data_IF_699563705817
#
_entry.id   IF_699563705817
#
_cell.length_a   1.000
_cell.length_b   1.000
_cell.length_c   1.000
_cell.angle_alpha   90.00
_cell.angle_beta   90.00
_cell.angle_gamma   90.00
#
_symmetry.space_group_name_H-M   'P 1'
#
loop_
_entity.id
_entity.type
_entity.pdbx_description
1 polymer ?
#
# COMPACT_ATOMS: atom_id res chain seq x y z
N UNK A 1 -7.70 15.54 -26.10
CA UNK A 1 -8.35 15.21 -25.11
C UNK A 1 -10.16 15.68 -24.77
N UNK A 2 -10.86 15.04 -24.59
CA UNK A 2 -12.57 15.18 -24.29
C UNK A 2 -12.32 15.51 -22.50
N UNK A 3 -13.75 16.38 -22.14
CA UNK A 3 -13.74 16.08 -20.77
C UNK A 3 -13.74 14.60 -20.01
N UNK A 4 -14.31 13.82 -20.88
CA UNK A 4 -14.68 12.52 -20.20
C UNK A 4 -12.81 11.76 -20.27
N UNK A 5 -11.99 12.13 -21.04
CA UNK A 5 -11.18 11.47 -21.28
C UNK A 5 -9.64 12.15 -20.15
N UNK A 6 -9.95 14.07 -19.22
CA UNK A 6 -9.33 14.01 -18.53
C UNK A 6 -10.21 13.77 -16.48
N UNK A 7 -11.28 14.17 -16.99
CA UNK A 7 -12.02 14.29 -15.76
C UNK A 7 -11.99 12.94 -14.92
N UNK A 8 -11.79 13.39 -13.46
CA UNK A 8 -11.51 12.33 -12.45
C UNK A 8 -12.53 13.09 -11.25
N UNK A 9 -13.20 12.10 -10.54
CA UNK A 9 -14.32 12.97 -9.54
C UNK A 9 -13.50 13.06 -8.37
N UNK A 10 -12.36 12.63 -8.10
CA UNK A 10 -11.50 12.56 -6.67
C UNK A 10 -11.16 13.79 -6.17
N UNK A 11 -10.67 15.19 -7.21
CA UNK A 11 -10.10 16.07 -6.29
C UNK A 11 -11.93 17.04 -6.02
N UNK A 12 -12.70 16.81 -6.28
CA UNK A 12 -14.16 16.99 -6.06
C UNK A 12 -14.64 16.86 -4.33
N UNK A 13 -14.05 15.37 -4.12
CA UNK A 13 -14.89 14.55 -3.02
C UNK A 13 -13.69 13.92 -2.08
N UNK A 14 -12.15 14.05 -2.50
CA UNK A 14 -11.27 13.39 -1.96
C UNK A 14 -9.91 14.08 -1.48
N UNK A 15 -9.31 13.66 -0.62
CA UNK A 15 -7.68 14.23 -0.65
C UNK A 15 -6.89 12.85 -0.03
N UNK A 16 -5.93 12.94 -0.47
CA UNK A 16 -4.38 11.84 0.31
C UNK A 16 -3.61 13.13 1.06
N UNK A 17 -4.06 12.88 2.63
CA UNK A 17 -2.65 13.53 3.41
C UNK A 17 -1.44 12.84 3.36
N UNK A 18 0.01 13.20 3.19
CA UNK A 18 1.29 12.50 2.88
C UNK A 18 1.71 13.10 4.60
N UNK A 19 2.49 12.23 4.61
CA UNK A 19 3.28 11.81 6.37
C UNK A 19 3.95 13.59 7.14
N UNK A 20 3.89 14.48 5.62
CA UNK A 20 4.16 15.48 6.06
C UNK A 20 3.27 16.67 6.06
N UNK A 21 1.74 16.03 5.86
CA UNK A 21 0.54 16.94 6.37
C UNK A 21 0.29 17.29 4.64
N UNK A 22 1.02 17.35 4.21
CA UNK A 22 0.62 17.79 2.79
C UNK A 22 -0.64 17.31 1.81
N UNK A 23 -1.21 17.75 1.75
CA UNK A 23 -2.82 17.33 0.76
C UNK A 23 -2.54 17.35 -0.73
N UNK A 24 -2.78 16.05 -1.22
CA UNK A 24 -2.89 15.89 -2.46
C UNK A 24 -4.52 15.18 -3.06
N UNK A 25 -4.78 15.55 -4.40
CA UNK A 25 -5.93 14.83 -4.91
C UNK A 25 -6.17 13.22 -4.90
N UNK A 26 -5.17 13.03 -4.89
CA UNK A 26 -5.09 11.15 -4.51
C UNK A 26 -3.68 10.48 -4.64
N UNK A 27 -3.33 9.61 -3.43
CA UNK A 27 -2.13 9.10 -3.53
C UNK A 27 -1.30 9.24 -4.30
N UNK A 28 -1.91 8.96 -5.91
CA UNK A 28 -1.20 8.80 -7.15
C UNK A 28 -0.52 10.05 -7.68
N UNK A 29 -1.27 11.05 -7.40
CA UNK A 29 -0.67 11.99 -7.97
C UNK A 29 0.49 12.55 -7.99
N UNK A 30 1.40 13.19 -8.78
CA UNK A 30 2.68 13.24 -8.95
C UNK A 30 2.96 14.84 -9.07
N UNK A 31 3.24 15.47 -7.60
CA UNK A 31 3.14 16.73 -7.47
C UNK A 31 4.49 17.62 -7.60
N UNK A 32 5.34 16.73 -7.23
CA UNK A 32 6.83 17.05 -7.79
C UNK A 32 7.37 17.01 -9.34
N UNK A 33 6.30 16.27 -10.81
CA UNK A 33 6.19 16.55 -11.56
C UNK A 33 5.06 17.63 -12.42
N UNK A 34 5.19 18.47 -11.59
CA UNK A 34 3.60 19.51 -12.48
C UNK A 34 4.40 20.63 -12.78
N UNK A 35 3.88 21.72 -13.46
CA UNK A 35 4.29 22.81 -14.33
C UNK A 35 4.47 23.48 -12.85
N UNK A 36 3.83 23.64 -11.92
CA UNK A 36 3.38 24.30 -10.83
C UNK A 36 5.03 23.98 -9.64
N UNK A 37 5.38 24.73 -8.93
CA UNK A 37 6.49 24.72 -7.88
C UNK A 37 6.51 23.74 -7.01
N UNK A 38 7.24 22.69 -6.50
CA UNK A 38 7.16 21.94 -5.03
C UNK A 38 6.80 22.71 -4.00
N UNK A 39 6.81 23.91 -3.95
CA UNK A 39 6.96 25.22 -3.10
C UNK A 39 5.10 25.15 -2.95
N UNK A 40 4.71 25.19 -4.11
CA UNK A 40 2.79 25.66 -3.96
C UNK A 40 1.85 24.59 -3.86
N UNK A 41 2.90 23.02 -3.77
CA UNK A 41 2.05 21.74 -3.15
C UNK A 41 2.24 22.17 -1.91
N UNK A 42 3.45 22.37 -1.75
CA UNK A 42 3.87 22.29 -0.09
C UNK A 42 2.95 23.34 0.88
N UNK A 43 2.61 24.70 -0.07
CA UNK A 43 1.83 25.49 1.23
C UNK A 43 0.42 24.23 0.70
N UNK A 44 -0.48 23.66 0.30
CA UNK A 44 -1.52 22.79 0.70
C UNK A 44 -1.26 21.42 1.51
N UNK A 45 -1.00 22.22 2.79
CA UNK A 45 -0.62 21.39 3.79
C UNK A 45 -1.89 21.26 4.88
N UNK A 46 -2.55 20.37 4.99
CA UNK A 46 -3.91 19.71 5.94
C UNK A 46 -4.29 20.67 7.40
N UNK A 47 -2.69 20.45 7.83
CA UNK A 47 -2.34 20.68 9.39
C UNK A 47 -2.12 22.45 9.62
N UNK A 48 -2.00 22.80 8.84
CA UNK A 48 -1.70 24.24 8.49
C UNK A 48 -2.97 25.37 7.83
N UNK A 49 -3.93 24.43 6.95
CA UNK A 49 -5.23 25.50 6.56
C UNK A 49 -6.61 24.72 6.58
N UNK A 50 -6.03 23.00 6.88
CA UNK A 50 -7.81 22.45 7.50
C UNK A 50 -8.47 22.34 6.08
N UNK A 51 -9.46 21.71 6.15
CA UNK A 51 -9.99 20.51 5.15
C UNK A 51 -10.98 21.32 4.07
N UNK A 52 -11.35 23.01 4.56
CA UNK A 52 -12.27 23.26 3.61
C UNK A 52 -11.09 23.82 2.60
N UNK A 53 -10.14 24.69 3.26
CA UNK A 53 -9.03 25.61 2.07
C UNK A 53 -8.33 24.43 1.83
N UNK A 54 -8.23 23.08 2.02
CA UNK A 54 -7.58 22.12 0.91
C UNK A 54 -8.19 22.13 -0.08
N UNK A 55 -9.40 21.53 -0.14
CA UNK A 55 -10.68 21.04 -0.97
C UNK A 55 -10.93 22.95 -1.75
N UNK A 56 -11.08 23.75 -1.45
CA UNK A 56 -11.46 24.68 -1.89
C UNK A 56 -10.33 25.84 -2.50
N UNK A 57 -8.86 25.02 -2.18
CA UNK A 57 -7.16 25.88 -2.65
C UNK A 57 -7.18 25.87 -4.09
N UNK A 58 -5.95 26.65 -4.03
CA UNK A 58 -5.72 27.32 -5.52
C UNK A 58 -5.13 25.86 -5.99
N UNK A 59 -4.49 25.13 -5.60
CA UNK A 59 -4.70 23.89 -6.10
C UNK A 59 -5.31 22.94 -6.81
N UNK A 60 -6.26 22.55 -5.76
CA UNK A 60 -7.17 21.50 -6.16
C UNK A 60 -8.44 22.18 -7.46
N UNK A 61 -8.43 23.48 -7.02
CA UNK A 61 -9.04 24.51 -8.22
C UNK A 61 -7.99 24.64 -9.22
N UNK A 62 -7.16 24.56 -9.89
CA UNK A 62 -6.71 24.36 -10.73
C UNK A 62 -6.52 22.94 -11.29
N UNK A 63 -6.28 21.92 -10.44
CA UNK A 63 -6.67 20.39 -11.08
C UNK A 63 -7.96 20.38 -11.87
N UNK A 64 -9.06 21.02 -10.82
CA UNK A 64 -10.71 20.55 -11.43
C UNK A 64 -10.59 21.24 -12.82
N UNK A 65 -10.27 22.51 -12.98
CA UNK A 65 -10.59 23.79 -13.79
C UNK A 65 -10.13 23.08 -15.31
N UNK A 66 -8.67 22.33 -14.92
CA UNK A 66 -8.36 22.29 -16.19
C UNK A 66 -8.90 20.50 -16.80
N UNK A 67 -9.46 19.44 -15.94
CA UNK A 67 -9.97 18.07 -16.08
C UNK A 67 -11.17 18.64 -16.87
N UNK A 68 -12.17 19.69 -15.96
CA UNK A 68 -13.46 20.21 -16.65
C UNK A 68 -13.20 21.07 -18.46
N UNK A 69 -12.31 21.94 -18.40
CA UNK A 69 -11.64 21.93 -19.56
C UNK A 69 -10.95 20.73 -20.75
N UNK A 70 -11.04 19.71 -20.30
CA UNK A 70 -10.50 18.33 -21.20
C UNK A 70 -9.61 18.57 -21.46
N UNK A 71 -8.53 19.58 -20.23
CA UNK A 71 -6.95 19.55 -20.51
C UNK A 71 -6.93 18.64 -19.70
N UNK A 72 -5.54 18.12 -19.92
CA UNK A 72 -4.67 16.62 -19.42
C UNK A 72 -3.94 17.48 -18.30
N UNK A 73 -3.87 17.37 -17.25
CA UNK A 73 -3.43 17.44 -15.70
C UNK A 73 -2.10 16.38 -15.33
N UNK A 74 -1.21 17.14 -15.47
CA UNK A 74 0.61 16.27 -15.47
C UNK A 74 0.56 15.55 -14.57
N UNK A 75 0.15 16.09 -13.40
CA UNK A 75 0.11 15.12 -12.08
C UNK A 75 -0.76 13.79 -12.49
N UNK A 76 -1.70 13.80 -13.13
CA UNK A 76 -1.94 12.70 -13.51
C UNK A 76 -1.61 11.51 -13.68
N UNK A 77 -0.58 11.71 -14.78
CA UNK A 77 0.12 11.13 -15.92
C UNK A 77 -0.26 9.22 -15.92
N UNK A 78 0.24 8.83 -14.59
CA UNK A 78 -0.01 7.52 -13.81
C UNK A 78 -0.88 7.12 -15.09
N UNK A 79 -2.62 7.58 -13.99
CA UNK A 79 -3.52 6.88 -14.76
C UNK A 79 -3.75 6.68 -16.01
N UNK A 80 -3.37 8.09 -16.89
CA UNK A 80 -3.25 8.24 -18.49
C UNK A 80 -2.49 7.11 -18.71
N UNK A 81 -1.43 7.10 -18.52
CA UNK A 81 -0.30 5.48 -18.91
C UNK A 81 -1.21 4.41 -18.91
N UNK A 82 -2.23 4.02 -17.62
CA UNK A 82 -2.42 2.74 -17.11
C UNK A 82 -3.66 2.63 -17.98
N UNK A 83 -4.61 3.24 -18.74
CA UNK A 83 -5.41 2.99 -19.27
C UNK A 83 -5.68 3.26 -20.55
N UNK A 84 -4.42 3.73 -21.21
CA UNK A 84 -3.50 3.07 -22.47
C UNK A 84 -3.29 2.13 -22.78
N UNK A 85 -2.59 1.70 -21.65
CA UNK A 85 -2.00 0.36 -21.38
C UNK A 85 -2.90 -1.15 -21.56
N UNK A 86 -3.55 -0.98 -20.40
CA UNK A 86 -4.65 -1.79 -19.93
C UNK A 86 -6.09 -1.21 -19.62
N UNK A 87 -6.66 -0.52 -20.71
CA UNK A 87 -7.96 0.42 -20.52
C UNK A 87 -8.59 0.74 -19.30
N UNK A 88 -7.80 1.01 -18.44
CA UNK A 88 -8.50 1.06 -17.09
C UNK A 88 -7.45 1.18 -15.87
N UNK A 89 -7.70 2.34 -14.73
CA UNK A 89 -7.12 3.04 -13.84
C UNK A 89 -7.74 2.93 -12.79
N UNK A 90 -7.12 4.22 -11.63
CA UNK A 90 -7.93 4.45 -10.35
C UNK A 90 -8.73 5.31 -11.00
N UNK A 91 -8.21 6.41 -11.42
CA UNK A 91 -9.31 7.77 -12.02
C UNK A 91 -10.69 6.74 -12.78
N UNK A 92 -10.26 5.72 -13.82
CA UNK A 92 -11.73 5.47 -14.12
C UNK A 92 -12.58 4.63 -13.44
N UNK A 93 -12.01 3.58 -12.32
CA UNK A 93 -12.83 3.35 -10.59
C UNK A 93 -13.73 4.10 -10.15
N UNK A 94 -12.43 5.76 -9.65
CA UNK A 94 -13.17 6.19 -8.63
C UNK A 94 -14.60 6.91 -9.99
N UNK A 95 -14.33 7.56 -11.05
CA UNK A 95 -15.32 7.82 -11.83
C UNK A 95 -16.49 6.82 -11.68
N UNK A 96 -16.30 5.28 -11.56
CA UNK A 96 -17.30 4.44 -11.93
C UNK A 96 -18.10 3.95 -10.16
N UNK A 97 -17.44 4.44 -9.43
CA UNK A 97 -17.67 4.44 -8.12
C UNK A 97 -19.31 5.12 -7.60
N UNK A 98 -18.58 6.76 -8.09
CA UNK A 98 -19.47 8.29 -8.07
C UNK A 98 -20.08 8.23 -9.88
N UNK A 99 -20.84 7.70 -10.32
CA UNK A 99 -21.05 8.45 -11.95
C UNK A 99 -22.54 9.53 -12.08
N UNK A 100 -22.87 9.71 -11.00
CA UNK A 100 -24.02 10.92 -11.17
C UNK A 100 -23.11 12.07 -10.57
N UNK A 101 -21.48 12.06 -10.04
CA UNK A 101 -21.64 13.00 -9.06
C UNK A 101 -21.61 14.23 -10.03
N UNK A 102 -22.72 15.39 -9.43
CA UNK A 102 -22.37 16.76 -9.55
C UNK A 102 -22.13 18.00 -9.74
N UNK A 103 -20.28 17.41 -9.32
CA UNK A 103 -19.60 18.25 -9.02
C UNK A 103 -19.01 18.96 -8.12
N UNK A 104 -19.93 19.17 -7.33
CA UNK A 104 -20.27 19.60 -5.80
C UNK A 104 -18.81 19.11 -5.12
N UNK A 105 -18.45 20.39 -4.31
CA UNK A 105 -16.78 19.86 -3.14
C UNK A 105 -17.55 19.34 -2.23
N UNK A 106 -16.92 18.59 -1.44
CA UNK A 106 -16.82 17.78 -0.15
C UNK A 106 -16.22 16.76 0.05
N UNK A 107 -15.89 16.06 1.66
CA UNK A 107 -15.13 14.87 1.78
C UNK A 107 -15.95 14.17 1.83
N UNK A 108 -16.19 13.36 1.27
CA UNK A 108 -16.65 11.91 1.03
C UNK A 108 -15.88 11.02 1.22
N UNK A 109 -14.57 10.94 0.46
CA UNK A 109 -12.93 9.94 1.12
C UNK A 109 -12.21 10.37 1.41
N UNK A 110 -11.59 9.77 2.47
CA UNK A 110 -10.32 10.45 2.78
C UNK A 110 -9.09 9.13 2.99
N UNK A 111 -7.93 9.81 2.56
CA UNK A 111 -6.75 8.80 3.03
C UNK A 111 -5.83 9.40 3.51
N UNK A 112 -5.75 8.96 4.61
CA UNK A 112 -4.72 9.77 5.77
C UNK A 112 -3.46 8.87 6.33
N UNK A 113 -2.18 9.96 6.58
CA UNK A 113 -1.37 9.34 7.06
C UNK A 113 -1.10 10.44 8.47
N UNK A 114 -1.12 9.86 9.42
CA UNK A 114 -0.86 10.37 10.60
C UNK A 114 0.82 10.47 10.87
N UNK A 115 1.81 10.31 9.99
CA UNK A 115 3.18 10.56 9.83
C UNK A 115 3.74 9.32 9.62
N UNK A 116 5.38 9.33 10.07
CA UNK A 116 6.31 8.23 9.62
C UNK A 116 6.30 7.46 10.39
N UNK A 117 5.89 7.39 12.00
CA UNK A 117 5.77 6.99 12.80
C UNK A 117 5.48 5.40 12.51
N UNK A 118 6.82 4.33 12.68
CA UNK A 118 6.71 2.96 12.57
C UNK A 118 7.46 2.43 13.29
N UNK A 119 7.25 1.05 13.55
CA UNK A 119 8.81 0.22 14.31
C UNK A 119 8.82 -0.66 13.44
N UNK A 120 8.54 -1.22 12.14
CA UNK A 120 9.76 -1.46 11.25
C UNK A 120 10.25 -0.79 10.21
N UNK A 121 11.33 -1.52 10.03
CA UNK A 121 12.34 -1.22 8.67
C UNK A 121 12.20 -2.24 7.78
N UNK A 122 10.87 -2.10 7.10
CA UNK A 122 10.62 -2.83 5.70
C UNK A 122 11.01 -2.76 4.68
N UNK A 123 12.30 -3.64 3.82
CA UNK A 123 13.01 -3.73 2.81
C UNK A 123 12.33 -3.19 2.01
N UNK A 124 11.35 -3.18 1.44
CA UNK A 124 10.17 -2.11 0.86
C UNK A 124 9.89 -0.89 0.98
N UNK A 125 10.36 -0.58 1.77
CA UNK A 125 10.14 0.71 2.72
C UNK A 125 10.88 2.13 2.35
N UNK A 126 10.92 3.08 3.06
CA UNK A 126 12.01 4.05 3.41
C UNK A 126 11.68 4.38 4.62
N UNK A 127 12.88 5.86 5.10
CA UNK A 127 12.69 6.66 5.99
C UNK A 127 11.67 7.71 6.41
N UNK A 128 10.66 8.29 4.65
CA UNK A 128 9.85 9.04 4.64
C UNK A 128 8.45 8.39 5.20
N UNK A 129 8.21 7.15 5.11
CA UNK A 129 7.51 6.07 5.06
C UNK A 129 7.53 5.23 6.77
N UNK A 130 8.82 5.76 7.55
CA UNK A 130 9.32 4.54 8.76
C UNK A 130 10.76 5.14 9.48
N UNK A 131 10.08 5.55 10.32
CA UNK A 131 10.79 6.20 11.17
C UNK A 131 12.17 4.92 11.53
N UNK A 132 11.78 3.76 12.01
CA UNK A 132 12.74 2.72 12.13
C UNK A 132 13.80 2.58 11.08
N UNK A 133 13.76 3.44 9.44
CA UNK A 133 14.39 3.62 8.23
C UNK A 133 15.35 4.62 8.56
N UNK A 134 15.63 5.45 9.69
CA UNK A 134 16.20 6.77 9.96
C UNK A 134 17.93 6.29 9.40
N UNK A 135 18.28 5.22 10.40
CA UNK A 135 19.73 4.88 10.11
C UNK A 135 20.33 4.20 9.47
N UNK A 136 19.32 3.36 8.65
CA UNK A 136 19.74 2.62 7.46
C UNK A 136 20.17 3.52 6.14
N UNK A 137 18.64 4.59 5.86
CA UNK A 137 18.74 5.26 4.95
C UNK A 137 20.18 6.46 5.02
N UNK A 138 20.35 6.89 6.58
CA UNK A 138 21.52 7.95 6.65
C UNK A 138 22.87 7.00 5.98
N UNK A 139 22.95 5.82 6.42
CA UNK A 139 24.08 4.99 5.97
C UNK A 139 24.75 4.48 4.65
N UNK A 140 23.14 4.48 4.14
CA UNK A 140 22.98 4.21 2.56
C UNK A 140 22.95 5.11 1.83
N UNK A 141 22.82 6.51 2.37
CA UNK A 141 23.05 7.99 1.23
C UNK A 141 24.34 7.83 1.19
N UNK A 142 25.50 7.69 2.08
CA UNK A 142 26.72 7.88 2.26
C UNK A 142 27.35 6.78 1.06
N UNK A 143 26.80 5.78 0.94
CA UNK A 143 27.09 4.96 0.45
C UNK A 143 27.03 4.87 -1.17
N UNK A 144 25.61 5.25 -1.63
CA UNK A 144 25.63 5.43 -3.24
C UNK A 144 24.87 7.04 -3.36
N UNK A 145 25.88 7.93 -2.31
CA UNK A 145 26.06 9.40 -2.53
C UNK A 145 24.87 10.10 -3.56
N UNK A 146 23.29 9.51 -2.55
CA UNK A 146 22.57 9.97 -2.67
C UNK A 146 21.89 11.07 -1.64
N UNK A 147 21.13 12.26 -2.22
CA UNK A 147 21.06 13.22 -1.16
C UNK A 147 18.75 12.59 -0.80
N UNK A 148 19.38 11.42 -0.32
CA UNK A 148 18.50 11.12 0.66
C UNK A 148 17.84 12.03 1.82
N UNK A 149 16.66 12.49 1.60
CA UNK A 149 16.10 13.35 2.94
C UNK A 149 15.50 12.30 4.08
N UNK A 150 16.29 11.87 5.11
CA UNK A 150 16.13 11.27 6.01
C UNK A 150 15.61 11.79 6.84
N UNK A 151 14.47 11.68 7.09
CA UNK A 151 13.54 12.66 8.07
C UNK A 151 13.22 11.59 9.54
N UNK A 152 13.67 12.52 10.49
CA UNK A 152 13.03 11.71 11.88
C UNK A 152 11.32 12.10 12.40
N UNK A 153 10.86 12.06 13.12
CA UNK A 153 9.15 11.99 13.41
C UNK A 153 8.68 13.13 12.98
N UNK A 154 8.25 13.27 12.05
CA UNK A 154 7.06 14.41 11.12
C UNK A 154 6.23 14.19 12.84
N UNK A 155 6.10 15.32 13.81
CA UNK A 155 5.28 15.51 14.26
C UNK A 155 4.14 16.46 13.97
N UNK A 156 2.97 15.68 13.63
CA UNK A 156 1.64 16.42 12.91
C UNK A 156 0.85 16.91 14.09
N UNK A 157 0.51 17.81 13.74
CA UNK A 157 -0.27 18.57 14.83
C UNK A 157 -1.79 18.44 14.20
N UNK A 158 -2.37 18.06 15.04
CA UNK A 158 -3.57 17.31 14.56
C UNK A 158 -4.89 18.60 14.78
N UNK A 159 -5.48 18.95 13.46
CA UNK A 159 -6.03 19.73 13.43
C UNK A 159 -7.78 19.07 12.68
N UNK A 160 -7.77 17.45 12.55
CA UNK A 160 -8.83 17.71 12.32
C UNK A 160 -9.96 17.86 13.59
N UNK A 161 -11.52 18.60 12.63
CA UNK A 161 -12.80 18.66 13.85
C UNK A 161 -13.99 17.68 13.31
N UNK A 162 -14.75 17.52 14.21
CA UNK A 162 -15.50 16.84 13.96
C UNK A 162 -16.82 17.02 12.53
N UNK A 163 -16.78 18.47 12.09
CA UNK A 163 -17.70 18.94 11.30
C UNK A 163 -16.80 18.55 9.97
N UNK A 164 -16.03 17.99 9.45
CA UNK A 164 -15.02 17.78 8.11
C UNK A 164 -15.82 16.42 8.00
N UNK A 165 -15.90 15.36 9.20
CA UNK A 165 -16.87 14.35 8.69
C UNK A 165 -17.80 14.10 8.62
N UNK A 166 -18.92 14.90 8.44
CA UNK A 166 -20.32 14.81 8.78
C UNK A 166 -21.23 14.35 7.26
N UNK A 167 -20.28 13.86 6.34
CA UNK A 167 -20.19 13.38 5.03
C UNK A 167 -19.50 12.44 4.51
N UNK A 168 -18.82 11.90 5.54
CA UNK A 168 -17.96 10.91 5.36
C UNK A 168 -18.16 9.40 4.87
N UNK A 169 -17.78 9.08 3.79
CA UNK A 169 -17.94 7.86 3.31
C UNK A 169 -17.33 6.80 3.68
N UNK A 170 -16.28 7.06 3.70
CA UNK A 170 -14.58 5.95 3.58
C UNK A 170 -13.96 6.99 3.90
N UNK A 171 -12.72 6.13 4.91
CA UNK A 171 -11.45 7.14 5.58
C UNK A 171 -10.69 5.38 5.36
N UNK A 172 -9.41 6.08 4.68
CA UNK A 172 -8.68 4.98 4.74
C UNK A 172 -6.93 5.27 5.10
N UNK A 173 -6.35 4.77 6.27
CA UNK A 173 -5.25 4.47 6.98
C UNK A 173 -4.11 4.05 6.36
N UNK A 174 -3.36 4.83 5.96
CA UNK A 174 -1.79 4.48 5.15
C UNK A 174 -0.46 5.28 5.86
N UNK A 175 0.62 4.86 5.47
CA UNK A 175 1.84 5.61 6.38
C UNK A 175 2.23 5.10 7.54
N UNK A 176 3.63 5.09 7.64
CA UNK A 176 4.14 4.25 9.14
C UNK A 176 3.11 3.08 9.71
N UNK A 177 2.95 3.09 10.50
CA UNK A 177 1.96 2.40 11.23
C UNK A 177 0.93 3.28 12.16
N UNK A 178 -0.58 2.94 11.48
CA UNK A 178 -1.28 3.83 12.12
C UNK A 178 -2.15 4.01 13.16
N UNK A 179 -1.88 2.71 13.97
CA UNK A 179 -2.65 2.24 15.17
C UNK A 179 -1.19 2.30 16.21
N UNK A 180 -0.03 2.61 15.50
CA UNK A 180 0.85 3.14 16.93
C UNK A 180 0.80 4.78 17.28
N UNK A 181 0.17 4.95 15.89
CA UNK A 181 0.19 6.54 16.14
C UNK A 181 -0.56 7.11 17.72
N UNK A 182 -0.25 7.77 18.55
CA UNK A 182 -0.51 8.41 19.49
C UNK A 182 -2.18 8.89 19.00
N UNK A 183 -2.58 9.74 18.27
CA UNK A 183 -3.17 10.53 17.45
C UNK A 183 -4.60 9.38 16.84
N UNK A 184 -4.43 8.71 17.00
CA UNK A 184 -5.38 7.74 16.01
C UNK A 184 -6.83 7.29 16.97
N UNK A 185 -6.73 6.85 18.50
CA UNK A 185 -7.92 6.96 18.82
C UNK A 185 -8.66 8.23 18.72
N UNK A 186 -7.75 9.69 19.19
CA UNK A 186 -8.45 10.86 19.23
C UNK A 186 -8.86 11.64 17.71
N UNK A 187 -8.31 10.94 16.72
CA UNK A 187 -9.36 10.85 15.49
C UNK A 187 -10.59 10.26 15.01
N UNK A 188 -10.55 9.03 15.62
CA UNK A 188 -11.09 7.83 15.65
C UNK A 188 -12.71 8.55 16.12
N UNK A 189 -12.75 9.29 17.51
CA UNK A 189 -13.07 10.22 18.31
C UNK A 189 -13.84 11.24 17.40
N UNK A 190 -13.34 11.83 16.92
CA UNK A 190 -13.71 13.01 16.11
C UNK A 190 -14.32 12.95 14.92
N UNK A 191 -13.74 11.25 14.60
CA UNK A 191 -14.86 11.06 13.25
C UNK A 191 -16.44 10.40 13.82
N UNK A 192 -16.39 10.05 14.96
CA UNK A 192 -17.61 9.81 15.50
C UNK A 192 -18.58 10.97 16.23
N UNK A 193 -17.86 11.73 16.69
CA UNK A 193 -18.51 13.63 17.06
C UNK A 193 -18.90 14.01 15.68
N UNK A 194 -18.52 13.42 14.37
CA UNK A 194 -18.92 13.63 13.18
C UNK A 194 -20.56 13.59 12.80
N UNK A 195 -20.54 12.47 13.26
CA UNK A 195 -22.08 11.83 13.41
C UNK A 195 -22.54 10.87 12.21
N UNK A 196 -21.62 10.61 11.42
CA UNK A 196 -22.00 9.82 10.00
C UNK A 196 -21.29 8.47 10.55
N UNK A 197 -20.85 8.25 11.47
CA UNK A 197 -19.74 7.18 11.58
C UNK A 197 -20.61 5.51 11.00
N UNK A 198 -21.90 5.53 11.52
CA UNK A 198 -22.76 4.55 11.33
C UNK A 198 -22.80 4.00 9.52
N UNK A 199 -22.49 4.72 8.91
CA UNK A 199 -22.56 4.97 7.34
C UNK A 199 -21.00 5.11 6.73
N UNK A 200 -19.72 5.37 7.57
CA UNK A 200 -18.56 4.92 6.99
C UNK A 200 -17.67 3.66 7.70
N UNK A 201 -17.08 3.69 6.09
CA UNK A 201 -16.00 2.57 5.84
C UNK A 201 -14.85 2.78 6.49
N UNK A 202 -14.31 2.25 7.34
CA UNK A 202 -12.71 2.86 8.28
C UNK A 202 -12.10 0.93 7.03
N UNK A 203 -10.78 1.69 6.17
CA UNK A 203 -10.35 0.72 5.84
C UNK A 203 -8.35 0.92 6.53
N UNK A 204 -8.42 0.00 7.16
CA UNK A 204 -6.60 0.52 7.75
C UNK A 204 -5.61 -0.69 7.48
N UNK A 205 -4.47 -0.17 6.82
CA UNK A 205 -3.42 -1.02 6.64
C UNK A 205 -2.47 -1.19 7.86
N UNK A 206 -2.11 -2.09 8.46
CA UNK A 206 -1.59 -2.48 9.79
C UNK A 206 -0.20 -3.72 9.38
N UNK A 207 1.03 -3.19 10.20
CA UNK A 207 1.93 -4.13 9.75
C UNK A 207 1.51 -5.57 10.17
N UNK A 208 1.00 -5.28 11.57
CA UNK A 208 0.17 -6.60 12.69
C UNK A 208 1.50 -6.49 13.47
N UNK A 209 2.46 -5.78 14.02
CA UNK A 209 3.43 -6.52 15.01
C UNK A 209 3.06 -5.82 16.14
N UNK A 210 1.83 -5.29 15.91
CA UNK A 210 1.87 -4.65 17.30
C UNK A 210 -0.31 -4.33 17.24
N UNK A 211 -0.86 -5.25 18.22
CA UNK A 211 -2.48 -5.48 18.32
C UNK A 211 -2.70 -4.34 19.28
N UNK A 212 -3.96 -3.69 18.92
CA UNK A 212 -4.33 -2.37 19.61
C UNK A 212 -4.74 -2.66 20.85
N UNK A 213 -5.05 -1.73 21.71
CA UNK A 213 -5.85 -1.77 23.23
C UNK A 213 -7.46 -2.15 22.85
N UNK A 214 -8.30 -2.80 23.82
CA UNK A 214 -9.88 -2.72 23.57
C UNK A 214 -10.15 -1.42 23.78
N UNK A 215 -9.65 -0.38 24.24
CA UNK A 215 -10.35 0.74 23.94
C UNK A 215 -10.77 1.26 22.33
N UNK A 216 -9.31 0.97 21.61
CA UNK A 216 -9.79 1.14 20.38
C UNK A 216 -10.35 0.13 19.40
N UNK A 217 -10.55 -1.06 19.82
CA UNK A 217 -11.58 -2.14 19.21
C UNK A 217 -13.08 -1.59 19.60
N UNK A 218 -13.43 -0.99 20.95
CA UNK A 218 -15.06 -0.63 20.96
C UNK A 218 -15.20 0.62 20.42
N UNK A 219 -14.42 1.79 19.91
CA UNK A 219 -14.34 2.59 19.11
C UNK A 219 -14.53 2.27 17.32
N UNK A 220 -13.71 1.39 17.40
CA UNK A 220 -13.77 0.63 15.58
C UNK A 220 -14.83 0.11 15.61
N UNK A 221 -15.86 -1.09 16.15
CA UNK A 221 -17.07 -1.32 16.68
C UNK A 221 -18.55 -0.16 16.45
N UNK A 222 -18.48 1.03 16.32
CA UNK A 222 -18.60 1.87 16.45
C UNK A 222 -18.96 2.54 14.69
N UNK A 223 -18.54 1.98 13.95
CA UNK A 223 -18.41 2.52 12.38
C UNK A 223 -19.39 1.44 11.49
N UNK A 224 -19.62 1.35 9.84
CA UNK A 224 -20.46 0.76 9.81
C UNK A 224 -19.63 -0.25 8.71
N UNK A 225 -18.70 0.04 8.48
CA UNK A 225 -18.05 -0.87 8.27
C UNK A 225 -16.17 -0.94 8.62
N UNK A 226 -15.69 -1.78 9.12
CA UNK A 226 -14.10 -1.62 9.35
C UNK A 226 -13.48 -2.94 8.84
N UNK A 227 -12.55 -2.60 7.85
CA UNK A 227 -11.83 -3.29 6.96
C UNK A 227 -10.16 -3.22 7.14
N UNK A 228 -9.51 -4.35 8.12
CA UNK A 228 -8.14 -4.60 8.31
C UNK A 228 -7.12 -5.07 7.33
N UNK A 229 -6.45 -4.43 6.94
CA UNK A 229 -5.65 -4.73 5.79
C UNK A 229 -4.14 -5.52 6.18
N UNK A 230 -4.05 -6.66 6.60
CA UNK A 230 -2.93 -7.08 6.96
C UNK A 230 -1.11 -6.86 5.93
N UNK A 231 -1.05 -6.39 6.59
CA UNK A 231 0.48 -6.11 5.32
C UNK A 231 1.31 -7.73 5.88
N UNK A 232 1.35 -8.06 5.10
CA UNK A 232 2.20 -9.75 5.14
C UNK A 232 2.79 -9.84 4.26
N UNK A 233 4.13 -10.07 3.95
CA UNK A 233 4.78 -10.28 2.62
C UNK A 233 5.43 -11.47 2.87
N UNK A 234 5.31 -12.53 3.62
CA UNK A 234 6.08 -13.87 3.58
C UNK A 234 5.56 -14.66 4.86
N UNK A 235 5.86 -15.64 4.58
CA UNK A 235 5.74 -16.47 5.99
C UNK A 235 7.09 -16.74 6.63
N UNK A 236 6.86 -16.86 8.13
CA UNK A 236 8.52 -16.79 9.05
C UNK A 236 9.25 -16.14 8.52
N UNK A 237 10.72 -16.76 8.40
CA UNK A 237 11.78 -16.20 8.33
C UNK A 237 11.75 -15.06 6.99
N UNK A 238 10.89 -15.98 6.27
CA UNK A 238 10.94 -14.73 4.78
C UNK A 238 9.77 -13.67 5.04
N UNK A 239 9.03 -13.60 6.03
CA UNK A 239 8.09 -11.88 6.45
C UNK A 239 9.38 -11.36 7.47
N UNK A 240 9.92 -11.62 8.00
CA UNK A 240 11.02 -11.49 9.54
C UNK A 240 12.37 -10.88 8.50
N UNK A 241 12.56 -11.20 7.80
CA UNK A 241 13.45 -10.79 6.26
C UNK A 241 13.12 -9.56 5.53
N UNK A 242 11.91 -9.69 5.31
CA UNK A 242 11.66 -8.60 4.47
C UNK A 242 11.00 -7.54 5.05
N UNK A 243 10.06 -7.66 5.92
CA UNK A 243 9.68 -6.72 7.32
C UNK A 243 10.54 -6.66 8.51
N UNK A 244 11.78 -6.39 8.02
CA UNK A 244 12.36 -6.23 8.83
C UNK A 244 12.18 -5.35 10.76
N UNK A 245 12.49 -6.27 12.01
CA UNK A 245 12.00 -5.95 13.16
C UNK A 245 10.52 -6.34 13.36
N UNK A 246 10.02 -7.34 12.36
CA UNK A 246 9.04 -8.26 12.75
C UNK A 246 9.37 -9.40 13.51
N UNK A 247 8.33 -10.24 14.37
CA UNK A 247 8.36 -11.43 14.91
C UNK A 247 6.95 -12.24 14.05
N UNK A 248 7.60 -13.51 13.40
CA UNK A 248 6.40 -14.54 12.52
C UNK A 248 5.21 -14.80 13.84
N UNK A 249 6.13 -14.98 14.72
CA UNK A 249 4.89 -15.73 15.68
C UNK A 249 4.25 -14.11 16.38
N UNK A 250 4.38 -13.85 16.48
CA UNK A 250 3.79 -12.50 17.06
C UNK A 250 2.59 -11.90 16.02
N UNK A 251 2.81 -11.69 14.89
CA UNK A 251 2.34 -11.15 13.58
C UNK A 251 1.23 -12.17 13.43
N UNK A 252 1.55 -13.45 13.20
CA UNK A 252 0.55 -14.56 12.95
C UNK A 252 -0.49 -14.94 13.93
N UNK A 253 0.26 -14.63 15.52
CA UNK A 253 -0.93 -14.50 16.52
C UNK A 253 -1.61 -13.24 16.61
N UNK A 254 -1.53 -12.05 16.48
CA UNK A 254 -2.45 -10.75 15.83
C UNK A 254 -3.31 -11.10 14.52
N UNK A 255 -2.87 -11.78 13.90
CA UNK A 255 -3.85 -12.05 12.42
C UNK A 255 -4.82 -12.93 12.81
N UNK A 256 -4.80 -14.17 13.96
CA UNK A 256 -5.63 -14.40 14.34
C UNK A 256 -6.53 -14.09 15.17
N UNK A 257 -6.37 -13.17 16.06
CA UNK A 257 -7.15 -12.22 17.08
C UNK A 257 -7.86 -11.19 16.10
N UNK A 258 -7.09 -10.82 15.27
CA UNK A 258 -8.30 -10.07 13.83
C UNK A 258 -9.39 -11.11 13.47
N UNK A 259 -8.71 -11.91 12.84
CA UNK A 259 -10.27 -12.67 12.57
C UNK A 259 -11.19 -13.39 13.74
N UNK A 260 -10.68 -13.65 14.65
CA UNK A 260 -11.45 -14.17 15.98
C UNK A 260 -12.44 -12.91 15.85
N UNK A 261 -11.58 -11.32 16.13
CA UNK A 261 -12.97 -10.07 16.04
C UNK A 261 -13.79 -10.32 14.85
N UNK A 262 -13.29 -11.01 13.60
CA UNK A 262 -14.63 -10.58 12.49
C UNK A 262 -15.31 -11.73 12.78
N UNK A 263 -15.15 -12.77 13.44
CA UNK A 263 -16.12 -13.90 13.65
C UNK A 263 -17.38 -13.29 14.63
N UNK A 264 -16.60 -12.26 15.62
CA UNK A 264 -17.21 -12.05 16.59
C UNK A 264 -18.58 -10.81 16.33
N UNK A 265 -17.68 -9.99 15.66
CA UNK A 265 -18.53 -8.54 14.75
C UNK A 265 -18.56 -8.56 13.59
N UNK A 266 -20.12 -8.07 13.03
CA UNK A 266 -20.66 -8.35 11.83
C UNK A 266 -19.65 -7.42 10.87
N UNK A 267 -19.92 -5.83 11.76
CA UNK A 267 -18.93 -5.03 11.06
C UNK A 267 -17.22 -4.81 10.90
N UNK A 268 -16.50 -5.68 11.07
CA UNK A 268 -15.53 -6.11 11.31
C UNK A 268 -15.21 -7.04 10.07
N UNK A 269 -14.21 -6.81 8.82
CA UNK A 269 -13.56 -7.94 8.40
C UNK A 269 -11.76 -7.60 8.61
N UNK A 270 -11.34 -8.80 7.87
CA UNK A 270 -9.80 -9.00 7.49
C UNK A 270 -9.79 -9.31 6.26
N UNK A 271 -8.70 -8.47 5.57
CA UNK A 271 -8.02 -9.09 4.31
C UNK A 271 -6.19 -8.95 3.95
N UNK A 272 -5.86 -9.56 3.59
CA UNK A 272 -4.08 -9.91 3.45
C UNK A 272 -3.92 -9.12 2.44
N UNK A 273 -2.54 -7.92 2.44
CA UNK A 273 -2.14 -7.12 1.84
C UNK A 273 -0.77 -7.07 1.23
N UNK A 274 -0.55 -8.13 0.56
CA UNK A 274 0.75 -8.34 0.36
C UNK A 274 1.80 -7.37 -0.74
N UNK A 275 2.45 -7.22 -0.43
CA UNK A 275 3.33 -6.00 -1.34
C UNK A 275 4.41 -7.18 -2.61
N UNK A 276 3.88 -7.54 -3.44
CA UNK A 276 4.47 -8.18 -4.21
C UNK A 276 5.97 -7.63 -4.45
N UNK A 277 6.82 -8.50 -4.67
CA UNK A 277 8.91 -7.49 -5.07
C UNK A 277 9.44 -8.94 -5.14
N UNK A 278 10.65 -8.39 -5.67
CA UNK A 278 11.74 -9.46 -6.47
C UNK A 278 11.89 -10.61 -5.03
N UNK A 279 11.51 -10.44 -3.25
CA UNK A 279 11.82 -11.16 -2.65
C UNK A 279 10.94 -12.44 -2.41
N UNK A 280 9.85 -12.06 -2.17
CA UNK A 280 8.65 -12.56 -2.39
C UNK A 280 7.77 -13.39 -3.89
N UNK A 281 8.11 -12.46 -4.74
CA UNK A 281 7.18 -13.48 -6.27
C UNK A 281 7.47 -14.58 -6.24
N UNK A 282 8.33 -15.03 -5.50
CA UNK A 282 8.72 -16.70 -5.87
C UNK A 282 8.53 -18.24 -4.88
N UNK A 283 7.64 -17.04 -3.42
CA UNK A 283 7.18 -17.76 -2.46
C UNK A 283 5.75 -17.12 -2.37
N UNK A 284 5.38 -16.50 -2.57
CA UNK A 284 3.93 -15.84 -2.56
C UNK A 284 2.70 -16.64 -2.13
N UNK A 285 2.96 -17.74 -3.11
CA UNK A 285 2.14 -18.71 -3.01
C UNK A 285 1.75 -20.23 -1.28
N UNK A 286 3.16 -19.66 -0.40
CA UNK A 286 2.88 -19.59 0.97
C UNK A 286 2.27 -19.02 1.78
N UNK A 287 2.29 -17.58 1.43
CA UNK A 287 1.67 -16.65 2.14
C UNK A 287 0.22 -17.08 2.06
N UNK A 288 -0.06 -16.94 0.54
CA UNK A 288 -1.67 -17.68 0.07
C UNK A 288 -1.95 -18.68 0.82
N UNK A 289 -1.41 -19.84 0.82
CA UNK A 289 -2.02 -20.87 1.66
C UNK A 289 -1.93 -20.89 2.95
N UNK A 290 -0.92 -20.27 3.61
CA UNK A 290 -1.54 -19.69 5.12
C UNK A 290 -2.79 -18.94 5.05
N UNK A 291 -2.80 -17.99 4.92
CA UNK A 291 -3.87 -17.49 4.66
C UNK A 291 -5.54 -17.90 4.80
N UNK A 292 -5.50 -18.65 3.25
CA UNK A 292 -6.53 -19.65 2.80
C UNK A 292 -6.58 -20.41 3.94
N UNK A 293 -5.89 -21.35 4.06
CA UNK A 293 -6.30 -22.31 5.49
C UNK A 293 -6.58 -21.86 6.88
N UNK A 294 -6.11 -21.20 7.09
CA UNK A 294 -6.41 -20.02 8.54
C UNK A 294 -7.98 -19.75 7.96
N UNK A 295 -8.15 -19.14 7.10
CA UNK A 295 -9.81 -18.87 7.23
C UNK A 295 -10.63 -20.13 6.88
N UNK A 296 -10.14 -21.12 6.13
CA UNK A 296 -10.89 -22.29 6.29
C UNK A 296 -11.45 -23.15 7.65
N UNK A 297 -10.18 -22.82 8.39
CA UNK A 297 -10.17 -23.70 9.78
C UNK A 297 -10.89 -23.03 10.70
N UNK A 298 -10.67 -21.44 10.90
CA UNK A 298 -11.76 -20.64 11.32
C UNK A 298 -13.31 -20.71 10.53
N UNK A 299 -13.57 -21.24 9.85
CA UNK A 299 -14.75 -21.25 8.97
C UNK A 299 -15.17 -19.64 8.64
N UNK A 300 -14.36 -18.80 8.14
CA UNK A 300 -14.49 -17.40 7.55
C UNK A 300 -15.23 -17.40 6.49
N UNK A 301 -15.80 -16.60 5.66
CA UNK A 301 -16.03 -16.68 4.27
C UNK A 301 -14.60 -16.54 3.71
N UNK A 302 -14.76 -16.99 2.35
CA UNK A 302 -13.68 -17.11 1.32
C UNK A 302 -14.15 -16.26 0.19
N UNK A 303 -14.52 -14.49 0.53
CA UNK A 303 -15.45 -13.40 -0.65
C UNK A 303 -13.97 -13.12 -1.69
N UNK A 304 -14.41 -13.20 -2.94
CA UNK A 304 -13.98 -12.81 -4.34
C UNK A 304 -14.78 -11.48 -4.63
N UNK A 305 -14.28 -10.47 -3.96
CA UNK A 305 -14.86 -9.36 -3.87
C UNK A 305 -14.82 -8.65 -5.45
N UNK A 306 -15.50 -7.61 -5.54
CA UNK A 306 -15.04 -7.00 -7.21
C UNK A 306 -13.29 -6.23 -7.64
N UNK A 307 -12.73 -6.97 -8.56
CA UNK A 307 -11.27 -6.31 -8.63
C UNK A 307 -11.06 -5.30 -7.48
N UNK A 308 -11.78 -4.19 -7.86
CA UNK A 308 -11.35 -3.08 -7.43
C UNK A 308 -11.83 -2.61 -5.74
N UNK A 309 -12.80 -3.10 -4.99
CA UNK A 309 -12.73 -3.01 -3.74
C UNK A 309 -11.98 -4.05 -2.95
N UNK A 310 -11.58 -3.72 -1.92
CA UNK A 310 -11.34 -5.02 -1.09
C UNK A 310 -11.99 -5.33 0.06
N UNK A 311 -11.86 -6.46 0.09
CA UNK A 311 -13.53 -6.93 0.69
C UNK A 311 -12.44 -8.17 1.76
N UNK A 312 -13.48 -8.18 3.08
CA UNK A 312 -13.03 -9.76 3.97
C UNK A 312 -12.63 -10.68 3.54
N UNK A 313 -11.44 -11.14 3.55
CA UNK A 313 -11.13 -12.56 3.13
C UNK A 313 -10.40 -11.92 2.12
N UNK A 314 -9.96 -11.37 1.71
CA UNK A 314 -9.15 -11.02 0.52
C UNK A 314 -7.91 -11.02 0.46
N UNK A 315 -7.06 -11.69 -0.94
CA UNK A 315 -5.73 -11.02 -1.26
C UNK A 315 -5.38 -10.29 -2.25
N UNK A 316 -5.42 -9.08 -1.35
CA UNK A 316 -4.90 -7.71 -2.20
C UNK A 316 -3.68 -7.92 -2.34
N UNK A 317 -2.79 -7.68 -3.55
CA UNK A 317 -1.75 -7.74 -4.23
C UNK A 317 -1.53 -6.30 -4.79
N UNK A 318 -0.46 -5.61 -4.42
CA UNK A 318 -0.03 -4.49 -4.78
C UNK A 318 1.39 -4.87 -5.30
N UNK A 319 2.20 -3.99 -5.91
CA UNK A 319 3.68 -4.30 -6.40
C UNK A 319 4.29 -3.32 -6.07
N UNK A 320 5.95 -3.42 -6.05
CA UNK A 320 7.00 -2.46 -5.38
C UNK A 320 7.54 -1.63 -6.80
N UNK A 321 7.41 0.00 -6.44
CA UNK A 321 7.98 0.42 -7.69
C UNK A 321 8.98 1.00 -7.36
N UNK A 322 9.10 1.65 -5.52
CA UNK A 322 10.26 1.83 -5.52
C UNK A 322 10.36 1.63 -4.14
N UNK A 323 11.93 0.85 -3.50
CA UNK A 323 13.11 1.20 -4.11
C UNK A 323 13.51 0.14 -5.39
N UNK A 324 13.76 0.39 -6.71
CA UNK A 324 13.71 -0.03 -7.84
C UNK A 324 14.50 -1.26 -7.69
N UNK A 325 15.58 -1.64 -6.42
CA UNK A 325 16.06 -2.65 -6.76
C UNK A 325 15.37 -3.77 -6.18
N UNK A 326 13.99 -3.57 -5.52
CA UNK A 326 13.02 -4.87 -5.18
C UNK A 326 11.89 -4.88 -5.68
N UNK A 327 11.81 -4.21 -7.07
CA UNK A 327 10.78 -4.42 -8.20
C UNK A 327 10.93 -6.15 -8.57
N UNK A 328 9.72 -6.33 -8.86
CA UNK A 328 9.56 -7.84 -9.79
C UNK A 328 10.23 -8.02 -11.00
N UNK A 329 10.25 -6.66 -11.73
CA UNK A 329 11.30 -6.75 -12.91
C UNK A 329 12.75 -7.12 -12.96
N UNK A 330 13.13 -7.12 -11.58
CA UNK A 330 14.66 -7.63 -11.40
C UNK A 330 14.44 -9.09 -11.28
N UNK A 331 13.14 -10.06 -10.86
CA UNK A 331 13.31 -11.34 -10.51
C UNK A 331 13.80 -11.67 -11.92
N UNK A 332 14.79 -12.98 -11.93
CA UNK A 332 15.20 -13.81 -13.08
C UNK A 332 14.76 -14.91 -13.77
N UNK A 333 14.19 -14.97 -14.58
CA UNK A 333 13.51 -15.89 -15.38
C UNK A 333 11.86 -16.42 -14.74
N UNK A 334 10.98 -15.27 -15.04
CA UNK A 334 9.71 -14.97 -14.50
C UNK A 334 8.65 -16.23 -15.46
N UNK A 335 9.18 -16.24 -16.85
CA UNK A 335 8.69 -17.08 -17.44
C UNK A 335 8.39 -18.87 -17.11
N UNK A 336 9.39 -18.99 -16.42
CA UNK A 336 9.71 -20.39 -15.81
C UNK A 336 9.01 -20.26 -14.26
N UNK A 337 8.40 -18.77 -13.84
CA UNK A 337 8.00 -18.82 -12.72
C UNK A 337 6.53 -18.68 -12.95
N UNK A 338 6.26 -18.24 -13.76
CA UNK A 338 4.31 -18.00 -13.98
C UNK A 338 3.83 -19.71 -14.83
N UNK A 339 4.99 -20.16 -15.56
CA UNK A 339 4.61 -21.76 -15.74
C UNK A 339 4.62 -22.65 -14.46
N UNK A 340 5.50 -22.56 -13.32
CA UNK A 340 5.27 -23.26 -12.19
C UNK A 340 3.68 -23.07 -11.31
N UNK A 341 3.49 -21.56 -11.16
CA UNK A 341 2.32 -20.63 -10.78
C UNK A 341 1.13 -21.30 -11.45
N UNK A 342 1.12 -22.03 -13.29
CA UNK A 342 -0.04 -22.55 -13.33
C UNK A 342 0.06 -24.04 -13.14
N UNK A 343 1.54 -24.87 -12.89
CA UNK A 343 0.80 -26.29 -12.85
C UNK A 343 0.86 -26.22 -11.44
N UNK A 344 0.99 -25.03 -10.25
CA UNK A 344 0.83 -25.33 -8.93
C UNK A 344 -1.09 -25.16 -8.97
N UNK A 345 -1.45 -23.84 -9.68
CA UNK A 345 -3.06 -23.58 -10.27
C UNK A 345 -3.46 -24.70 -9.73
N UNK A 346 -3.19 -25.90 -11.36
CA UNK A 346 -3.82 -27.14 -11.61
C UNK A 346 -3.96 -28.31 -10.85
N UNK A 347 -3.27 -28.00 -9.78
CA UNK A 347 -3.80 -28.72 -8.42
C UNK A 347 -4.86 -28.83 -7.31
N UNK A 348 -5.82 -28.15 -7.78
CA UNK A 348 -6.99 -26.58 -6.98
C UNK A 348 -7.87 -27.23 -8.12
N UNK A 349 -7.72 -27.96 -9.25
CA UNK A 349 -9.00 -27.53 -10.23
C UNK A 349 -10.43 -28.59 -9.46
N UNK A 350 -10.09 -29.43 -8.86
CA UNK A 350 -11.33 -29.90 -8.24
C UNK A 350 -11.81 -29.29 -6.35
N UNK A 351 -11.34 -28.12 -6.40
CA UNK A 351 -11.61 -27.41 -5.44
C UNK A 351 -13.14 -26.47 -4.92
N UNK A 352 -13.79 -26.54 -4.38
CA UNK A 352 -14.88 -25.70 -4.20
C UNK A 352 -14.30 -24.49 -4.02
N UNK A 353 -13.19 -23.70 -4.00
CA UNK A 353 -12.91 -22.26 -3.90
C UNK A 353 -12.30 -22.43 -5.11
N UNK A 354 -11.93 -22.94 -6.13
CA UNK A 354 -11.85 -22.56 -7.34
C UNK A 354 -11.48 -21.23 -7.81
N UNK A 355 -12.75 -20.47 -8.03
CA UNK A 355 -12.76 -19.08 -8.61
C UNK A 355 -12.09 -17.94 -7.53
N UNK A 356 -11.83 -18.24 -6.25
CA UNK A 356 -11.38 -17.50 -4.83
C UNK A 356 -9.66 -17.64 -5.26
N UNK A 357 -9.28 -19.36 -5.17
CA UNK A 357 -7.43 -19.67 -5.35
C UNK A 357 -7.39 -19.18 -6.96
N UNK A 358 -8.34 -19.34 -8.49
CA UNK A 358 -7.99 -18.61 -8.89
C UNK A 358 -7.41 -17.40 -9.48
N UNK A 359 -8.35 -16.59 -8.77
CA UNK A 359 -7.74 -15.09 -8.75
C UNK A 359 -6.55 -14.94 -8.11
N UNK A 360 -6.37 -15.00 -7.03
CA UNK A 360 -4.49 -15.50 -6.77
C UNK A 360 -3.82 -15.57 -7.88
N UNK A 361 -4.02 -16.80 -8.41
CA UNK A 361 -3.20 -17.31 -8.94
C UNK A 361 -3.19 -16.56 -10.81
N UNK A 362 -4.16 -16.27 -11.05
CA UNK A 362 -4.23 -14.89 -12.34
C UNK A 362 -3.66 -13.54 -12.05
N UNK A 363 -3.18 -13.07 -10.51
CA UNK A 363 -3.00 -11.75 -10.36
C UNK A 363 -1.35 -11.69 -10.24
N UNK A 364 -1.03 -13.27 -9.57
CA UNK A 364 0.29 -13.39 -9.61
C UNK A 364 1.73 -13.97 -11.06
N UNK A 365 0.46 -14.35 -11.37
CA UNK A 365 0.76 -14.75 -13.21
C UNK A 365 0.79 -13.75 -14.20
N UNK A 366 -0.33 -12.77 -14.11
CA UNK A 366 -0.12 -11.68 -14.56
C UNK A 366 0.43 -10.67 -14.16
N UNK A 367 1.18 -10.40 -13.04
CA UNK A 367 2.54 -9.45 -12.82
C UNK A 367 3.80 -10.01 -13.30
N UNK A 368 3.63 -11.41 -13.52
CA UNK A 368 5.07 -12.20 -13.90
C UNK A 368 5.11 -11.90 -15.52
N UNK A 369 3.77 -12.19 -16.27
CA UNK A 369 3.91 -11.74 -17.81
C UNK A 369 3.46 -10.28 -18.25
N UNK A 370 3.53 -9.74 -17.39
CA UNK A 370 3.11 -8.23 -17.84
C UNK A 370 4.37 -7.14 -17.53
N UNK A 371 5.27 -7.75 -16.46
CA UNK A 371 6.44 -7.00 -16.14
C UNK A 371 7.50 -6.73 -17.22
N UNK A 372 7.69 -5.48 -17.24
CA UNK A 372 8.38 -5.13 -18.45
C UNK A 372 10.13 -5.28 -18.16
N UNK A 373 10.70 -6.76 -18.97
CA UNK A 373 12.02 -6.23 -19.27
C UNK A 373 12.79 -7.52 -18.27
N UNK A 374 13.55 -8.70 -19.31
CA UNK A 374 14.39 -9.22 -18.32
C UNK A 374 15.48 -8.67 -17.52
N UNK A 375 15.26 -9.02 -16.14
CA UNK A 375 17.14 -9.17 -15.41
C UNK A 375 17.60 -7.89 -15.24
N UNK A 376 17.09 -6.83 -16.22
CA UNK A 376 18.36 -5.54 -15.74
C UNK A 376 19.24 -4.90 -14.77
N UNK A 377 18.76 -5.73 -13.85
CA UNK A 377 19.05 -4.73 -12.55
C UNK A 377 19.26 -6.01 -11.42
N UNK A 378 19.58 -7.30 -11.31
CA UNK A 378 19.64 -8.21 -10.60
C UNK A 378 20.94 -7.72 -9.77
N UNK A 379 21.98 -7.05 -11.02
CA UNK A 379 23.29 -6.68 -9.59
C UNK A 379 22.89 -5.47 -8.53
N UNK A 380 21.86 -4.89 -9.32
CA UNK A 380 21.44 -3.16 -7.92
C UNK A 380 20.86 -4.06 -7.00
N UNK A 381 20.44 -5.03 -7.42
CA UNK A 381 19.09 -5.63 -6.42
C UNK A 381 20.23 -6.43 -5.62
N UNK A 382 21.28 -7.03 -5.61
CA UNK A 382 22.39 -8.06 -5.01
C UNK A 382 22.76 -7.02 -4.41
N UNK A 383 23.81 -5.75 -4.45
CA UNK A 383 24.18 -4.79 -4.11
C UNK A 383 23.69 -4.14 -3.06
N UNK A 384 21.98 -3.42 -3.36
CA UNK A 384 21.75 -3.44 -2.48
C UNK A 384 20.93 -3.85 -1.13
N UNK A 385 20.97 -5.14 -1.53
CA UNK A 385 20.23 -6.31 -0.38
C UNK A 385 21.84 -6.43 0.29
N UNK A 386 22.57 -6.48 0.16
CA UNK A 386 23.79 -7.19 0.70
C UNK A 386 24.46 -5.74 1.69
N UNK A 387 24.23 -4.65 0.90
CA UNK A 387 24.33 -3.38 1.87
C UNK A 387 23.55 -3.19 3.13
N UNK A 388 22.38 -3.57 2.72
CA UNK A 388 21.19 -3.84 4.19
C UNK A 388 21.19 -5.03 4.71
N UNK A 389 21.94 -6.05 4.33
CA UNK A 389 21.90 -7.43 5.39
C UNK A 389 23.03 -7.15 6.22
N UNK A 390 24.14 -5.73 5.81
CA UNK A 390 25.77 -5.72 6.79
C UNK A 390 25.53 -4.82 7.72
N UNK A 391 23.92 -3.59 7.19
CA UNK A 391 24.10 -3.02 8.53
C UNK A 391 22.93 -3.88 9.14
N UNK A 392 22.01 -4.53 9.15
CA UNK A 392 20.84 -5.70 10.07
C UNK A 392 21.54 -6.48 10.71
N UNK A 393 22.86 -7.37 10.03
CA UNK A 393 23.23 -8.14 10.56
C UNK A 393 22.84 -9.60 9.73
N UNK A 394 21.74 -9.43 8.79
CA UNK A 394 21.08 -10.45 8.09
C UNK A 394 21.94 -11.11 7.06
N UNK A 395 21.33 -12.05 6.56
CA UNK A 395 22.22 -13.05 5.37
C UNK A 395 20.94 -13.41 4.18
N UNK A 396 21.55 -13.09 3.67
CA UNK A 396 20.13 -13.19 2.20
C UNK A 396 19.86 -14.85 1.91
N UNK A 397 21.32 -15.76 1.53
CA UNK A 397 21.12 -16.71 1.43
C UNK A 397 21.44 -18.14 2.99
N UNK A 398 20.92 -17.30 4.02
CA UNK A 398 19.98 -18.06 4.97
C UNK A 398 19.20 -17.82 4.88
N UNK A 399 18.66 -17.44 4.35
CA UNK A 399 16.64 -17.11 3.91
C UNK A 399 16.50 -17.61 2.81
N UNK A 400 17.22 -17.53 1.89
CA UNK A 400 16.67 -17.56 -0.11
C UNK A 400 17.85 -18.10 -0.56
N UNK A 401 18.13 -19.18 0.20
CA UNK A 401 19.40 -20.08 -0.38
C UNK A 401 19.23 -20.26 -2.21
N UNK A 402 18.11 -20.42 -2.17
CA UNK A 402 18.02 -21.10 -4.01
C UNK A 402 18.31 -20.05 -4.94
N UNK A 403 17.79 -19.31 -4.52
CA UNK A 403 17.63 -16.99 -5.15
C UNK A 403 18.55 -16.87 -5.13
N UNK A 404 19.41 -17.21 -3.97
CA UNK A 404 21.36 -16.97 -4.05
C UNK A 404 21.75 -17.37 -4.91
N UNK A 405 21.56 -18.69 -4.88
CA UNK A 405 22.39 -19.31 -5.81
C UNK A 405 22.05 -18.61 -7.84
N UNK A 406 21.30 -18.78 -7.93
CA UNK A 406 20.59 -17.78 -8.86
C UNK A 406 21.11 -16.50 -9.25
N UNK A 407 21.25 -15.82 -8.58
CA UNK A 407 21.70 -13.92 -8.45
C UNK A 407 23.39 -14.60 -8.79
N UNK A 408 24.16 -15.66 -7.84
CA UNK A 408 25.48 -15.38 -7.87
C UNK A 408 25.97 -15.92 -9.10
N UNK A 409 25.51 -16.93 -9.85
CA UNK A 409 25.47 -17.46 -11.26
C UNK A 409 25.44 -16.14 -12.39
N UNK A 410 24.40 -15.20 -12.19
CA UNK A 410 24.36 -14.43 -13.12
C UNK A 410 25.11 -12.97 -12.69
N UNK A 411 25.86 -12.66 -11.42
CA UNK A 411 26.80 -12.25 -11.00
C UNK A 411 28.04 -12.26 -11.53
N UNK A 412 28.52 -13.39 -11.25
CA UNK A 412 30.08 -13.96 -11.52
C UNK A 412 29.87 -14.45 -13.17
N UNK A 413 29.09 -14.22 -13.72
CA UNK A 413 28.65 -14.01 -15.59
C UNK A 413 28.88 -12.91 -15.95
N UNK A 414 28.69 -11.71 -15.28
CA UNK A 414 28.86 -10.41 -15.75
C UNK A 414 30.23 -10.04 -15.09
N UNK A 415 31.29 -9.95 -16.09
CA UNK A 415 32.70 -9.65 -15.48
C UNK A 415 33.15 -8.00 -15.66
N UNK A 416 33.29 -7.33 -14.63
CA UNK A 416 33.85 -5.99 -14.10
C UNK A 416 32.92 -5.31 -13.45
N UNK A 417 32.20 -5.61 -12.86
CA UNK A 417 31.63 -4.66 -11.90
C UNK A 417 31.43 -4.86 -10.11
N UNK A 418 32.89 -5.34 -10.41
CA UNK A 418 33.57 -5.56 -8.75
C UNK A 418 34.98 -4.65 -8.11
N UNK A 419 34.96 -3.35 -9.07
CA UNK A 419 35.81 -2.51 -7.80
C UNK A 419 34.92 -0.85 -7.90
#
# INVERSE_FOLDING_TARGET
MTKQDTYCVLPFLHFAVKPDGVAKPCCRFVHWDTEESADFWAENNHNSIGTDNVLNGPQFAGVREKMLAGEPVHGCWKCYQEEERVGYSMRTMFNQRWPEHDNSIGLKYLEVSFGNYCNLSCRTCNSNLSTSWYDDDLALSKVYKENRPSRKIIDIEFSWQPEDFAQIEEIKFVGGEPMLNPNFGKFLETVLAGGNASNTKLVIFTNSSWFPKNSIIELLKQFGEVLISLSIDGVEKYNDYIRHGSQWETLSAHAIHWLELEKENDNIGVCIAPTINVLNISNIGLVFNWWYNLRVEMQLPRITGHPEEMMPGDFVTSTVYYPEAYSVDNYPNKHKLAERYREEFAEYSNSEDIDYIKRFYDRVINILTNSQNDSKDIVRFAEYNKDLDRLRKQKFEDVYPEFYQIIKEEYDATPGRLD
#
